data_IF_243045712633
#
_entry.id   IF_243045712633
#
_cell.length_a   1.000
_cell.length_b   1.000
_cell.length_c   1.000
_cell.angle_alpha   90.00
_cell.angle_beta   90.00
_cell.angle_gamma   90.00
#
_symmetry.space_group_name_H-M   'P 1'
#
loop_
_entity.id
_entity.type
_entity.pdbx_description
1 polymer ?
#
# COMPACT_ATOMS: atom_id res chain seq x y z
N UNK A 1 0.82 -21.16 -7.18
CA UNK A 1 0.51 -21.55 -5.45
C UNK A 1 1.91 -22.37 -5.79
N UNK A 2 2.88 -21.51 -4.60
CA UNK A 2 3.98 -22.59 -4.49
C UNK A 2 4.28 -23.03 -2.72
N UNK A 3 3.97 -24.29 -3.37
CA UNK A 3 3.61 -25.15 -2.02
C UNK A 3 4.52 -25.42 -0.67
N UNK A 4 5.05 -24.20 -0.36
CA UNK A 4 5.85 -24.38 1.22
C UNK A 4 5.96 -22.52 1.69
N UNK A 5 5.06 -23.01 2.88
CA UNK A 5 4.67 -22.01 3.34
C UNK A 5 6.21 -21.61 4.38
N UNK A 6 6.87 -20.40 3.69
CA UNK A 6 8.04 -19.78 4.04
C UNK A 6 8.02 -19.63 6.13
N UNK A 7 9.26 -19.56 6.31
CA UNK A 7 9.45 -19.73 8.05
C UNK A 7 9.52 -18.24 8.71
N UNK A 8 9.68 -17.11 7.25
CA UNK A 8 8.66 -15.68 7.62
C UNK A 8 6.41 -16.03 7.34
N UNK A 9 6.47 -16.40 6.90
CA UNK A 9 5.18 -16.59 6.65
C UNK A 9 4.22 -17.62 7.82
N UNK A 10 5.06 -18.45 8.28
CA UNK A 10 4.42 -19.56 9.61
C UNK A 10 4.44 -18.60 11.00
N UNK A 11 5.66 -17.65 11.15
CA UNK A 11 5.85 -16.92 12.14
C UNK A 11 4.44 -16.00 12.07
N UNK A 12 4.26 -15.20 11.32
CA UNK A 12 3.28 -14.59 11.10
C UNK A 12 1.80 -15.01 11.01
N UNK A 13 1.35 -16.02 10.70
CA UNK A 13 0.27 -16.85 10.96
C UNK A 13 0.04 -17.42 12.11
N UNK A 14 0.94 -17.74 12.55
CA UNK A 14 0.90 -18.43 13.96
C UNK A 14 0.56 -17.09 14.85
N UNK A 15 1.64 -16.10 14.80
CA UNK A 15 1.58 -14.65 15.52
C UNK A 15 0.05 -13.79 15.45
N UNK A 16 -0.49 -13.95 14.52
CA UNK A 16 -1.96 -13.26 14.34
C UNK A 16 -2.94 -14.15 14.85
N UNK A 17 -3.37 -15.31 14.71
CA UNK A 17 -3.65 -16.88 15.53
C UNK A 17 -3.61 -16.81 16.74
N UNK A 18 -2.76 -16.05 17.65
CA UNK A 18 -2.49 -16.32 19.15
C UNK A 18 -3.18 -14.81 19.30
N UNK A 19 -3.25 -13.53 18.24
CA UNK A 19 -3.40 -12.60 18.71
C UNK A 19 -5.26 -12.58 18.52
N UNK A 20 -5.83 -13.52 18.11
CA UNK A 20 -7.59 -14.08 17.67
C UNK A 20 -7.93 -14.82 18.81
N UNK A 21 -7.04 -15.06 19.37
CA UNK A 21 -7.55 -15.96 20.97
C UNK A 21 -7.42 -15.27 21.75
N UNK A 22 -6.98 -13.81 21.86
CA UNK A 22 -6.82 -12.67 23.25
C UNK A 22 -7.34 -11.77 22.55
N UNK A 23 -8.15 -11.45 21.38
CA UNK A 23 -9.20 -10.35 21.36
C UNK A 23 -10.40 -10.70 19.99
N UNK A 24 -11.19 -10.36 20.33
CA UNK A 24 -12.45 -10.61 19.66
C UNK A 24 -12.39 -9.55 17.91
N UNK A 25 -11.81 -8.56 18.11
CA UNK A 25 -11.75 -7.37 16.78
C UNK A 25 -10.58 -8.28 15.79
N UNK A 26 -9.89 -8.69 16.41
CA UNK A 26 -9.01 -9.63 15.46
C UNK A 26 -9.42 -10.91 14.60
N UNK A 27 -10.46 -11.46 15.71
CA UNK A 27 -11.19 -12.97 14.89
C UNK A 27 -11.77 -12.01 14.00
N UNK A 28 -12.47 -11.01 14.80
CA UNK A 28 -13.92 -10.25 13.38
C UNK A 28 -13.23 -10.27 12.41
N UNK A 29 -12.02 -8.94 12.34
CA UNK A 29 -11.36 -8.89 11.13
C UNK A 29 -10.51 -9.77 10.18
N UNK A 30 -10.24 -11.27 10.91
CA UNK A 30 -9.78 -12.65 10.02
C UNK A 30 -10.81 -13.29 9.29
N UNK A 31 -12.17 -13.27 10.11
CA UNK A 31 -12.78 -13.93 9.44
C UNK A 31 -13.58 -12.94 8.25
N UNK A 32 -13.87 -11.57 8.27
CA UNK A 32 -14.12 -10.55 7.60
C UNK A 32 -12.98 -10.69 6.50
N UNK A 33 -12.14 -10.79 6.32
CA UNK A 33 -11.03 -10.89 5.33
C UNK A 33 -11.53 -12.03 4.69
N UNK A 34 -11.21 -13.53 5.54
CA UNK A 34 -11.01 -14.58 4.62
C UNK A 34 -12.84 -14.84 4.15
N UNK A 35 -14.16 -14.18 4.52
CA UNK A 35 -14.76 -14.36 3.59
C UNK A 35 -14.80 -13.24 2.22
N UNK A 36 -14.30 -11.90 2.49
CA UNK A 36 -14.02 -10.94 0.77
C UNK A 36 -12.82 -12.21 0.08
N UNK A 37 -12.03 -12.69 0.92
CA UNK A 37 -11.21 -13.76 -0.32
C UNK A 37 -11.84 -15.00 -0.62
N UNK A 38 -12.73 -15.74 -0.26
CA UNK A 38 -13.27 -16.99 -1.00
C UNK A 38 -14.76 -16.34 -1.65
N UNK A 39 -15.39 -15.01 -1.41
CA UNK A 39 -16.27 -14.39 -2.15
C UNK A 39 -15.76 -14.16 -4.16
N UNK A 40 -14.33 -13.44 -3.88
CA UNK A 40 -13.57 -13.14 -4.96
C UNK A 40 -13.68 -14.78 -6.16
N UNK A 41 -13.19 -15.87 -5.32
CA UNK A 41 -13.13 -16.84 -6.10
C UNK A 41 -14.19 -17.73 -6.18
N UNK A 42 -15.79 -16.92 -5.97
CA UNK A 42 -17.10 -17.46 -6.59
C UNK A 42 -17.83 -18.94 -6.70
N UNK A 43 -17.19 -19.52 -5.73
CA UNK A 43 -17.08 -20.77 -5.17
C UNK A 43 -18.12 -21.27 -4.64
N UNK A 44 -19.08 -20.46 -4.17
CA UNK A 44 -19.83 -20.14 -2.48
C UNK A 44 -21.33 -19.06 -2.95
N UNK A 45 -22.69 -19.98 -3.36
CA UNK A 45 -23.65 -18.94 -3.08
C UNK A 45 -24.48 -18.61 -1.92
N UNK A 46 -23.39 -18.44 -0.94
CA UNK A 46 -23.65 -17.73 0.55
C UNK A 46 -23.59 -16.20 0.38
N UNK A 47 -24.53 -15.61 1.58
CA UNK A 47 -24.28 -14.29 1.73
C UNK A 47 -22.52 -13.84 2.63
N UNK A 48 -21.98 -13.90 2.07
CA UNK A 48 -20.26 -13.95 2.47
C UNK A 48 -19.95 -12.40 2.18
N UNK A 49 -20.86 -11.47 1.29
CA UNK A 49 -20.88 -10.31 1.56
C UNK A 49 -21.31 -9.45 2.79
N UNK A 50 -22.32 -9.80 3.00
CA UNK A 50 -23.26 -9.38 4.34
C UNK A 50 -21.95 -10.26 5.47
N UNK A 51 -21.49 -11.01 5.52
CA UNK A 51 -20.68 -12.21 6.60
C UNK A 51 -19.46 -11.26 6.49
N UNK A 52 -18.72 -10.85 5.19
CA UNK A 52 -17.71 -9.92 5.46
C UNK A 52 -17.60 -8.47 5.68
N UNK A 53 -18.64 -7.85 5.94
CA UNK A 53 -18.85 -6.49 6.13
C UNK A 53 -19.83 -6.66 7.65
N UNK A 54 -20.42 -7.61 7.76
CA UNK A 54 -20.51 -7.34 9.42
C UNK A 54 -19.46 -7.52 10.30
N UNK A 55 -18.97 -8.33 10.67
CA UNK A 55 -17.59 -8.63 10.81
C UNK A 55 -16.27 -8.06 10.74
N UNK A 56 -16.06 -7.33 9.68
CA UNK A 56 -14.95 -5.76 9.45
C UNK A 56 -15.80 -4.59 10.32
N UNK A 57 -17.06 -4.81 10.34
CA UNK A 57 -17.64 -3.46 10.98
C UNK A 57 -17.59 -3.42 12.26
N UNK A 58 -17.40 -4.65 13.37
CA UNK A 58 -17.30 -5.05 14.38
C UNK A 58 -15.78 -5.08 14.68
N UNK A 59 -14.94 -5.38 13.95
CA UNK A 59 -13.38 -5.25 14.12
C UNK A 59 -13.17 -3.93 14.22
N UNK A 60 -13.51 -2.86 13.17
CA UNK A 60 -13.22 -1.51 13.03
C UNK A 60 -13.89 -0.75 14.12
N UNK A 61 -15.17 -0.99 14.79
CA UNK A 61 -15.75 -0.74 15.89
C UNK A 61 -15.13 -0.87 17.32
N UNK A 62 -14.62 -2.04 17.31
CA UNK A 62 -13.57 -2.64 18.26
C UNK A 62 -12.14 -2.01 18.36
N UNK A 63 -11.25 -1.57 17.19
CA UNK A 63 -10.32 -1.28 16.98
C UNK A 63 -10.41 0.35 17.36
N UNK A 64 -11.67 1.27 16.76
CA UNK A 64 -11.49 2.75 17.68
C UNK A 64 -11.46 2.87 18.96
N UNK A 65 -12.42 1.77 19.35
CA UNK A 65 -12.55 2.11 21.22
C UNK A 65 -11.11 1.72 21.53
N UNK A 66 -10.21 0.94 21.05
CA UNK A 66 -9.19 0.25 21.65
C UNK A 66 -8.19 0.97 21.41
N UNK A 67 -8.30 2.18 20.25
CA UNK A 67 -7.40 3.43 20.21
C UNK A 67 -7.68 4.35 20.54
N UNK A 68 -9.37 4.83 20.87
CA UNK A 68 -9.69 5.38 21.91
C UNK A 68 -9.15 5.81 23.27
N UNK A 69 -9.20 4.46 24.14
CA UNK A 69 -8.44 3.71 24.97
C UNK A 69 -6.87 3.95 25.39
N UNK A 70 -6.12 4.59 24.68
CA UNK A 70 -5.05 4.87 24.50
C UNK A 70 -4.04 3.22 23.98
N UNK A 71 -2.74 3.94 23.11
CA UNK A 71 -1.73 2.66 22.65
C UNK A 71 -0.76 2.03 24.41
N UNK A 72 -1.36 1.20 24.25
CA UNK A 72 0.03 0.72 26.07
C UNK A 72 0.96 -0.82 25.21
N UNK A 73 1.81 -1.23 25.89
CA UNK A 73 2.55 -2.31 26.05
C UNK A 73 1.30 -3.90 25.76
N UNK A 74 -0.21 -3.86 26.26
CA UNK A 74 -0.66 -5.23 26.21
C UNK A 74 -1.46 -5.29 25.38
N UNK A 75 -2.03 -3.95 24.69
CA UNK A 75 -2.89 -3.73 23.58
C UNK A 75 -2.25 -3.76 22.36
N UNK A 76 -0.95 -3.09 22.16
CA UNK A 76 -0.32 -3.01 21.03
C UNK A 76 -0.69 -4.27 19.64
N UNK A 77 -0.31 -5.37 20.08
CA UNK A 77 0.19 -6.48 19.59
C UNK A 77 -1.55 -6.99 18.64
N UNK A 78 -2.45 -6.07 19.53
CA UNK A 78 -4.16 -6.90 19.05
C UNK A 78 -4.41 -5.12 18.10
N UNK A 79 -3.77 -4.66 18.52
CA UNK A 79 -4.51 -2.88 17.80
C UNK A 79 -3.13 -3.17 16.02
N UNK A 80 -1.99 -3.49 15.94
CA UNK A 80 -1.31 -3.94 15.20
C UNK A 80 -1.92 -4.92 14.33
N UNK A 81 -2.53 -6.11 14.81
CA UNK A 81 -3.46 -7.06 13.99
C UNK A 81 -4.66 -6.35 13.41
N UNK A 82 -5.54 -6.06 13.85
CA UNK A 82 -6.40 -5.74 13.22
C UNK A 82 -6.78 -4.53 12.45
N UNK A 83 -5.37 -3.61 12.44
CA UNK A 83 -5.24 -2.46 11.82
C UNK A 83 -4.63 -3.32 10.73
N UNK A 84 -3.92 -3.94 10.47
CA UNK A 84 -3.20 -4.63 9.36
C UNK A 84 -4.13 -5.49 8.55
N UNK A 85 -5.45 -6.32 9.14
CA UNK A 85 -6.44 -6.86 8.71
C UNK A 85 -7.19 -5.51 8.10
N UNK A 86 -8.01 -4.74 8.61
CA UNK A 86 -8.35 -3.98 8.07
C UNK A 86 -8.04 -3.19 6.95
N UNK A 87 -6.57 -2.69 6.64
CA UNK A 87 -5.59 -2.64 5.64
C UNK A 87 -5.97 -3.20 4.34
N UNK A 88 -5.87 -5.05 4.87
CA UNK A 88 -5.88 -6.05 3.76
C UNK A 88 -7.16 -6.02 3.38
N UNK A 89 -8.01 -5.99 4.21
CA UNK A 89 -9.29 -5.79 3.63
C UNK A 89 -9.91 -5.24 2.66
N UNK A 90 -9.67 -3.46 3.28
CA UNK A 90 -9.71 -2.29 2.40
C UNK A 90 -9.32 -2.33 0.90
N UNK A 91 -8.30 -2.81 0.71
CA UNK A 91 -7.33 -2.95 -0.50
C UNK A 91 -8.20 -4.05 -1.31
N UNK A 92 -8.36 -5.81 0.10
CA UNK A 92 -8.87 -6.99 -1.40
C UNK A 92 -10.63 -5.78 -1.63
N UNK A 93 -11.39 -5.54 -1.14
CA UNK A 93 -12.46 -5.12 -1.68
C UNK A 93 -12.74 -3.51 -2.71
N UNK A 94 -11.48 -3.10 -2.23
CA UNK A 94 -11.19 -1.77 -3.40
C UNK A 94 -11.04 -1.96 -4.61
N UNK A 95 -11.00 -2.65 -4.77
CA UNK A 95 -10.40 -3.87 -6.22
C UNK A 95 -11.37 -4.65 -6.77
N UNK A 96 -11.90 -5.78 -5.56
CA UNK A 96 -12.69 -6.79 -5.94
C UNK A 96 -14.18 -5.95 -6.46
N UNK A 97 -14.84 -4.76 -6.60
CA UNK A 97 -16.05 -4.38 -6.82
C UNK A 97 -15.98 -3.58 -7.93
N UNK A 98 -16.78 -3.82 -9.01
CA UNK A 98 -16.51 -3.17 -10.18
C UNK A 98 -17.66 -1.90 -9.94
N UNK A 99 -18.03 -1.57 -8.99
CA UNK A 99 -18.75 -0.48 -8.84
C UNK A 99 -18.55 0.87 -8.08
N UNK A 100 -18.25 2.01 -8.91
CA UNK A 100 -17.49 3.04 -9.11
C UNK A 100 -16.29 3.85 -8.91
N UNK A 101 -15.91 3.11 -10.13
CA UNK A 101 -14.37 4.37 -10.39
C UNK A 101 -14.42 5.26 -10.65
N UNK A 102 -15.83 5.89 -10.07
CA UNK A 102 -15.61 7.44 -10.78
C UNK A 102 -15.75 8.64 -9.75
N UNK A 103 -15.84 8.14 -8.46
CA UNK A 103 -15.20 9.22 -7.57
C UNK A 103 -13.73 8.68 -6.52
N UNK A 104 -12.95 7.48 -7.06
CA UNK A 104 -12.02 7.32 -6.62
C UNK A 104 -10.84 7.94 -6.96
N UNK A 105 -10.13 8.64 -6.22
CA UNK A 105 -9.41 9.49 -6.46
C UNK A 105 -7.60 8.89 -6.68
N UNK A 106 -6.78 8.82 -7.30
CA UNK A 106 -5.26 8.32 -7.40
C UNK A 106 -4.68 8.38 -6.16
N UNK A 107 -4.84 9.73 -5.05
CA UNK A 107 -4.09 9.16 -3.67
C UNK A 107 -4.76 8.62 -2.85
N UNK A 108 -6.28 8.40 -2.84
CA UNK A 108 -7.17 7.66 -1.71
C UNK A 108 -6.36 6.73 -1.11
N UNK A 109 -5.66 5.65 -2.42
CA UNK A 109 -5.24 4.20 -1.49
C UNK A 109 -3.96 4.01 -1.29
N UNK A 110 -3.00 5.65 -1.34
CA UNK A 110 -1.62 5.88 -1.44
C UNK A 110 -2.06 6.77 0.36
N UNK A 111 -2.97 7.83 0.77
CA UNK A 111 -3.59 8.60 1.85
C UNK A 111 -3.41 6.80 2.99
N UNK A 112 -4.84 6.19 2.66
CA UNK A 112 -5.15 5.59 3.38
C UNK A 112 -4.44 4.70 3.94
N UNK A 113 -3.20 3.48 3.37
CA UNK A 113 -2.38 3.00 3.45
C UNK A 113 -1.21 3.72 4.12
N UNK A 114 -1.03 4.69 3.85
CA UNK A 114 0.15 5.55 4.42
C UNK A 114 -0.33 5.73 5.87
N UNK A 115 -1.45 6.10 6.27
CA UNK A 115 -2.21 6.40 7.87
C UNK A 115 -2.07 4.92 8.44
N UNK A 116 -2.67 4.06 7.98
CA UNK A 116 -2.75 2.64 8.33
C UNK A 116 -0.83 1.73 9.22
N UNK A 117 0.24 2.30 7.49
CA UNK A 117 1.56 1.89 8.13
C UNK A 117 2.23 2.61 9.01
N UNK A 118 2.03 4.05 9.27
CA UNK A 118 2.32 4.94 9.77
C UNK A 118 1.93 4.43 11.38
N UNK A 119 0.59 4.48 11.46
CA UNK A 119 0.38 3.35 12.75
C UNK A 119 1.36 2.25 13.52
N UNK A 120 1.26 1.58 12.56
CA UNK A 120 2.04 0.04 12.71
C UNK A 120 3.37 0.43 13.06
N UNK A 121 4.01 1.47 12.36
CA UNK A 121 5.18 1.60 12.28
C UNK A 121 5.68 2.66 13.82
N UNK A 122 4.78 2.92 14.37
CA UNK A 122 5.00 3.95 15.70
C UNK A 122 4.77 3.34 16.55
N UNK A 123 3.83 2.20 17.00
CA UNK A 123 3.94 0.86 17.80
C UNK A 123 4.88 -0.60 17.19
N UNK A 124 5.65 -0.07 16.60
CA UNK A 124 6.25 -1.55 16.06
C UNK A 124 7.43 -1.93 17.75
N UNK A 125 7.85 -0.74 17.72
CA UNK A 125 8.65 -1.25 19.13
C UNK A 125 8.20 -1.90 20.19
N UNK A 126 6.79 -1.29 20.64
CA UNK A 126 6.00 -1.57 21.66
C UNK A 126 5.07 -3.22 21.20
N UNK A 127 5.60 -3.78 20.50
CA UNK A 127 5.17 -5.13 20.30
C UNK A 127 6.32 -6.06 20.75
N UNK A 128 5.23 -7.13 21.98
CA UNK A 128 6.41 -8.02 22.40
C UNK A 128 7.13 -9.26 21.71
N UNK A 129 6.65 -9.36 20.26
CA UNK A 129 6.88 -10.36 19.81
C UNK A 129 8.44 -9.40 18.83
N UNK A 130 9.21 -10.25 19.55
CA UNK A 130 10.84 -9.44 18.58
C UNK A 130 10.99 -9.46 16.74
N UNK A 131 10.74 -10.49 16.86
CA UNK A 131 10.73 -10.81 15.29
C UNK A 131 9.44 -10.14 14.19
N UNK A 132 8.01 -9.77 15.18
CA UNK A 132 7.29 -9.35 14.12
C UNK A 132 7.81 -7.78 14.17
N UNK A 133 8.31 -7.14 15.42
CA UNK A 133 7.86 -5.95 15.69
C UNK A 133 9.65 -5.15 14.91
N UNK A 134 10.35 -6.63 14.80
CA UNK A 134 11.35 -6.01 13.48
C UNK A 134 11.13 -5.76 12.12
N UNK A 135 10.45 -6.84 12.14
CA UNK A 135 9.89 -7.04 10.30
C UNK A 135 8.80 -5.41 10.21
N UNK A 136 8.37 -4.97 11.00
CA UNK A 136 7.46 -3.32 10.83
C UNK A 136 8.44 -2.66 11.39
N UNK A 137 9.77 -3.22 12.23
CA UNK A 137 10.21 -0.92 12.33
C UNK A 137 11.38 -1.33 11.22
N UNK A 138 11.16 -2.48 10.46
CA UNK A 138 12.14 -2.23 8.81
C UNK A 138 11.45 -1.30 8.09
N UNK A 139 10.17 -1.63 8.21
CA UNK A 139 9.53 -0.45 6.80
C UNK A 139 10.01 0.51 7.30
N UNK A 140 10.43 1.41 8.17
CA UNK A 140 11.07 2.58 8.47
C UNK A 140 12.36 3.00 8.25
N UNK A 141 13.38 1.94 8.08
CA UNK A 141 14.69 2.00 7.67
C UNK A 141 15.14 3.12 7.10
N UNK A 142 16.50 3.68 7.25
CA UNK A 142 16.73 4.69 6.42
C UNK A 142 17.36 3.84 5.32
N UNK A 143 17.70 4.42 4.31
CA UNK A 143 17.96 3.70 2.97
C UNK A 143 19.66 3.90 3.15
N UNK A 144 20.95 2.80 3.00
CA UNK A 144 21.96 3.18 3.08
C UNK A 144 22.38 4.35 2.62
N UNK A 145 23.05 4.94 2.36
CA UNK A 145 23.66 5.81 1.53
C UNK A 145 24.67 5.69 0.78
N UNK A 146 24.41 5.25 -0.17
CA UNK A 146 25.16 4.55 -1.01
C UNK A 146 24.74 4.63 -2.63
N UNK A 147 25.63 4.84 -4.06
CA UNK A 147 24.94 5.16 -4.93
C UNK A 147 24.57 4.24 -5.52
N UNK A 148 22.56 3.71 -5.67
CA UNK A 148 21.93 3.55 -6.08
C UNK A 148 22.17 3.77 -7.74
N UNK A 149 22.14 2.61 -8.35
CA UNK A 149 21.88 3.33 -10.00
C UNK A 149 19.97 4.07 -9.48
N UNK A 150 19.72 5.18 -9.92
CA UNK A 150 18.89 5.88 -10.00
C UNK A 150 17.78 5.99 -11.14
N UNK A 151 17.48 4.59 -11.34
CA UNK A 151 16.58 4.53 -12.92
C UNK A 151 15.09 5.07 -12.59
N UNK A 152 15.10 6.09 -12.28
CA UNK A 152 13.84 7.20 -11.76
C UNK A 152 14.22 8.16 -11.83
N UNK A 153 15.33 8.70 -11.75
CA UNK A 153 16.37 10.25 -11.95
C UNK A 153 15.48 10.91 -13.20
N UNK A 154 15.31 10.18 -14.08
CA UNK A 154 14.52 11.26 -15.40
C UNK A 154 13.20 12.23 -14.68
N UNK A 155 12.30 11.32 -14.01
CA UNK A 155 11.45 11.78 -13.29
C UNK A 155 11.88 13.16 -12.72
N UNK A 156 12.77 13.67 -12.47
CA UNK A 156 13.20 15.23 -11.22
C UNK A 156 13.65 15.88 -12.54
N UNK A 157 13.87 15.86 -13.79
CA UNK A 157 14.10 16.42 -14.79
C UNK A 157 13.34 16.41 -15.91
N UNK A 158 12.15 15.80 -15.97
CA UNK A 158 11.44 16.30 -17.10
C UNK A 158 10.37 17.30 -16.60
N UNK A 159 10.28 17.92 -18.24
CA UNK A 159 9.43 19.36 -17.22
C UNK A 159 8.87 19.69 -18.65
N UNK A 160 7.18 19.33 -19.56
CA UNK A 160 7.58 19.83 -20.62
C UNK A 160 7.04 21.09 -20.58
N UNK A 161 6.32 21.90 -19.75
CA UNK A 161 5.77 23.19 -19.74
C UNK A 161 6.34 24.57 -19.36
N UNK A 162 7.82 24.21 -18.58
CA UNK A 162 8.25 25.27 -17.82
C UNK A 162 9.76 25.56 -18.33
N UNK A 163 10.01 26.59 -18.26
CA UNK A 163 11.76 26.72 -18.37
C UNK A 163 12.05 27.19 -16.71
N UNK A 164 11.27 27.41 -15.31
CA UNK A 164 10.95 27.00 -14.41
C UNK A 164 11.01 26.04 -13.39
N UNK A 165 12.26 25.43 -13.34
CA UNK A 165 11.72 23.67 -12.43
C UNK A 165 11.75 24.63 -10.59
N UNK A 166 10.97 24.29 -10.05
CA UNK A 166 10.48 24.64 -8.47
C UNK A 166 11.63 23.82 -7.92
N UNK A 167 12.25 24.31 -7.44
CA UNK A 167 13.92 23.55 -6.90
C UNK A 167 13.21 22.95 -5.36
N UNK A 168 12.16 23.82 -4.46
CA UNK A 168 11.81 22.82 -3.51
C UNK A 168 10.70 21.46 -3.77
N UNK A 169 10.41 21.69 -5.31
CA UNK A 169 9.53 20.87 -5.27
C UNK A 169 10.45 19.39 -5.86
N UNK A 170 11.73 19.80 -6.26
CA UNK A 170 12.71 18.56 -6.75
C UNK A 170 13.12 18.04 -5.32
N UNK A 171 13.59 18.59 -4.19
CA UNK A 171 14.15 18.00 -3.66
C UNK A 171 12.90 17.82 -2.68
N UNK A 172 11.69 17.53 -2.77
CA UNK A 172 10.49 16.88 -2.24
C UNK A 172 10.93 15.69 -3.16
N UNK A 173 10.75 15.42 -4.32
CA UNK A 173 10.92 13.94 -5.19
C UNK A 173 11.85 13.46 -4.78
N UNK A 174 13.49 14.06 -4.96
CA UNK A 174 14.50 13.48 -5.19
C UNK A 174 14.36 12.33 -4.19
N UNK A 175 14.34 12.51 -2.87
CA UNK A 175 13.98 11.79 -1.74
C UNK A 175 13.18 10.69 -1.88
N UNK A 176 11.87 10.71 -2.84
CA UNK A 176 10.73 9.92 -3.11
C UNK A 176 11.55 8.63 -4.23
N UNK A 177 11.75 9.38 -5.14
CA UNK A 177 12.77 9.00 -5.88
C UNK A 177 13.96 7.73 -5.89
N UNK A 178 14.52 8.22 -4.65
CA UNK A 178 15.29 7.45 -4.24
C UNK A 178 15.09 6.68 -3.79
N UNK A 179 13.97 6.50 -2.95
CA UNK A 179 13.28 5.44 -2.00
C UNK A 179 13.11 4.47 -3.06
N UNK A 180 12.16 4.76 -4.29
CA UNK A 180 12.05 3.90 -4.91
C UNK A 180 12.82 3.35 -6.37
N UNK A 181 13.63 4.03 -6.18
CA UNK A 181 15.08 3.24 -6.70
C UNK A 181 15.48 2.74 -5.84
N UNK A 182 16.26 2.44 -4.71
CA UNK A 182 15.95 1.43 -3.92
C UNK A 182 15.23 0.12 -3.57
N UNK A 183 13.91 0.43 -3.52
CA UNK A 183 13.32 -0.66 -3.48
C UNK A 183 13.04 -2.12 -5.15
N UNK A 184 12.90 -0.87 -5.68
CA UNK A 184 13.77 -1.36 -7.39
C UNK A 184 14.59 -2.44 -7.27
N UNK A 185 15.77 -2.03 -6.97
CA UNK A 185 17.14 -2.76 -7.04
C UNK A 185 16.94 -3.72 -6.19
N UNK A 186 16.63 -3.29 -5.52
CA UNK A 186 16.39 -4.99 -3.81
C UNK A 186 14.87 -5.27 -4.37
N UNK A 187 14.26 -5.84 -4.78
CA UNK A 187 13.15 -6.10 -5.48
C UNK A 187 12.94 -7.69 -5.34
N UNK A 188 13.59 -8.29 -4.85
CA UNK A 188 13.66 -9.70 -4.24
C UNK A 188 13.52 -9.58 -2.50
N UNK A 189 14.10 -8.64 -2.30
CA UNK A 189 14.54 -8.77 -0.36
C UNK A 189 13.58 -7.75 -0.10
N UNK A 190 13.27 -6.20 -0.81
CA UNK A 190 12.54 -5.38 -0.13
C UNK A 190 10.90 -5.23 -0.75
N UNK A 191 10.63 -5.11 0.25
CA UNK A 191 8.74 -4.88 0.17
C UNK A 191 8.00 -3.80 -0.46
N UNK A 192 7.85 -3.57 -1.26
CA UNK A 192 7.39 -2.33 -2.42
C UNK A 192 6.70 -1.36 -1.12
N UNK A 193 5.53 -2.01 -0.59
CA UNK A 193 4.88 -1.32 0.54
C UNK A 193 5.89 -0.07 1.57
N UNK A 194 6.97 -0.65 1.43
CA UNK A 194 7.90 0.02 2.24
C UNK A 194 8.03 1.65 1.72
N UNK A 195 7.68 2.38 0.52
CA UNK A 195 7.75 3.46 -0.17
C UNK A 195 6.68 4.34 0.76
N UNK A 196 5.42 3.56 0.89
CA UNK A 196 4.21 4.40 1.55
C UNK A 196 4.91 5.33 2.83
N UNK A 197 5.80 4.15 3.32
CA UNK A 197 5.95 4.34 5.02
C UNK A 197 7.23 6.38 4.61
N UNK A 198 8.11 5.35 3.94
CA UNK A 198 9.65 6.31 3.44
C UNK A 198 9.18 7.90 2.86
N UNK A 199 8.43 7.67 2.01
CA UNK A 199 7.86 9.32 1.60
C UNK A 199 7.22 10.62 2.56
N UNK A 200 7.97 11.55 2.55
CA UNK A 200 7.39 12.80 3.40
C UNK A 200 6.56 13.17 2.79
N UNK A 201 5.84 14.01 4.46
CA UNK A 201 4.26 14.23 4.01
C UNK A 201 3.99 15.36 3.34
N UNK A 202 5.38 16.35 2.47
CA UNK A 202 5.18 17.32 1.87
C UNK A 202 5.36 16.85 0.13
N UNK A 203 5.38 14.92 0.40
CA UNK A 203 5.59 14.64 -1.26
C UNK A 203 4.42 14.21 -1.19
N UNK A 204 3.56 13.63 -0.30
CA UNK A 204 1.41 13.44 0.01
C UNK A 204 1.13 14.76 -0.75
N UNK A 205 1.38 15.32 -0.16
CA UNK A 205 0.44 17.19 0.14
C UNK A 205 0.76 17.47 -1.69
N UNK A 206 2.04 16.69 -2.71
CA UNK A 206 2.05 17.18 -4.15
C UNK A 206 1.22 16.03 -4.68
N UNK A 207 1.29 14.67 -4.13
CA UNK A 207 0.23 13.83 -4.55
C UNK A 207 -1.23 14.16 -4.71
N UNK A 208 -1.58 14.32 -3.39
CA UNK A 208 -2.92 15.36 -3.40
C UNK A 208 -3.15 16.60 -4.08
N UNK A 209 -2.67 17.51 -4.01
CA UNK A 209 -2.49 18.69 -5.23
C UNK A 209 -2.31 18.29 -6.54
N UNK A 210 -2.39 16.43 -6.74
CA UNK A 210 -1.98 16.21 -7.98
C UNK A 210 -1.03 17.16 -8.88
N UNK A 211 -0.05 17.33 -7.99
CA UNK A 211 1.24 17.85 -8.95
C UNK A 211 1.63 16.18 -9.52
N UNK A 212 2.05 16.72 -11.61
CA UNK A 212 1.92 15.61 -12.36
C UNK A 212 3.83 15.35 -11.89
N UNK A 213 4.28 15.70 -11.43
CA UNK A 213 5.70 15.06 -11.07
C UNK A 213 5.82 13.84 -10.18
N UNK A 214 4.64 14.09 -9.34
CA UNK A 214 4.50 13.29 -7.84
C UNK A 214 3.58 12.51 -8.35
N UNK A 215 2.43 12.66 -9.56
CA UNK A 215 1.46 11.39 -9.80
C UNK A 215 2.60 10.38 -10.96
N UNK A 216 3.07 11.39 -11.55
CA UNK A 216 4.51 9.98 -12.06
C UNK A 216 5.00 9.26 -11.20
N UNK A 217 5.99 9.78 -10.47
CA UNK A 217 6.55 8.95 -9.28
C UNK A 217 5.62 7.80 -8.77
N UNK A 218 4.35 8.46 -8.74
CA UNK A 218 2.74 7.35 -7.41
C UNK A 218 2.99 6.09 -9.11
N UNK A 219 3.39 6.82 -10.11
CA UNK A 219 2.34 5.67 -11.35
C UNK A 219 3.83 4.45 -11.52
N UNK A 220 4.94 4.76 -11.03
CA UNK A 220 6.53 4.15 -11.08
C UNK A 220 6.59 3.14 -9.76
N UNK A 221 5.81 3.85 -8.13
CA UNK A 221 5.67 3.14 -7.66
C UNK A 221 4.32 1.93 -7.88
N UNK A 222 3.77 2.30 -8.56
CA UNK A 222 2.63 1.05 -9.05
C UNK A 222 3.12 -0.13 -9.74
N UNK A 223 3.71 0.42 -10.80
CA UNK A 223 4.70 -0.39 -11.71
C UNK A 223 5.85 -1.25 -10.75
N UNK A 224 6.16 -0.97 -9.89
CA UNK A 224 7.45 -1.24 -8.49
C UNK A 224 6.41 -2.91 -7.77
N UNK A 225 5.34 -2.19 -7.68
CA UNK A 225 4.44 -2.53 -7.07
C UNK A 225 3.88 -4.06 -7.82
N UNK A 226 3.54 -4.19 -9.10
CA UNK A 226 3.16 -5.33 -9.84
C UNK A 226 4.65 -5.81 -10.22
N UNK A 227 5.58 -5.17 -10.27
CA UNK A 227 6.72 -6.08 -10.41
C UNK A 227 6.96 -6.84 -9.13
N UNK A 228 7.02 -6.25 -8.00
CA UNK A 228 6.99 -7.35 -7.30
C UNK A 228 5.97 -8.21 -6.25
N UNK A 229 5.55 -8.99 -7.50
CA UNK A 229 4.06 -9.97 -7.12
C UNK A 229 4.40 -11.07 -6.37
N UNK A 230 4.31 -10.73 -4.74
CA UNK A 230 4.19 -11.95 -4.18
C UNK A 230 2.88 -11.95 -3.12
N UNK A 231 2.29 -10.83 -3.14
CA UNK A 231 1.33 -10.64 -2.11
C UNK A 231 -0.17 -10.85 -3.09
N UNK A 232 -1.01 -11.85 -2.99
CA UNK A 232 -2.06 -12.04 -2.94
C UNK A 232 -3.61 -10.86 -3.16
N UNK A 233 -3.56 -10.52 -1.75
CA UNK A 233 -4.64 -9.37 -1.37
C UNK A 233 -4.24 -8.06 -1.74
N UNK A 234 -2.89 -7.81 -3.01
CA UNK A 234 -3.14 -6.85 -3.91
C UNK A 234 -3.75 -6.83 -5.01
N UNK A 235 -3.58 -8.29 -5.74
CA UNK A 235 -4.07 -8.64 -6.62
C UNK A 235 -5.11 -7.91 -7.43
N UNK A 236 -4.77 -6.87 -8.72
CA UNK A 236 -5.66 -5.90 -9.84
C UNK A 236 -5.31 -4.50 -9.16
N UNK A 237 -4.76 -4.13 -7.92
CA UNK A 237 -4.52 -2.77 -7.28
C UNK A 237 -3.82 -1.88 -7.73
N UNK A 238 -2.68 -2.24 -8.15
CA UNK A 238 -1.41 -1.65 -8.94
C UNK A 238 -2.27 -1.12 -10.20
N UNK A 239 -3.00 -2.11 -11.25
CA UNK A 239 -3.57 -1.86 -12.09
C UNK A 239 -4.47 -0.37 -12.36
N UNK A 240 -5.10 -0.74 -11.71
CA UNK A 240 -6.63 0.32 -11.60
C UNK A 240 -5.73 1.71 -10.62
N UNK A 241 -5.33 1.74 -9.80
CA UNK A 241 -4.56 3.08 -9.84
C UNK A 241 -3.82 3.32 -10.51
N UNK A 242 -3.18 2.68 -11.40
CA UNK A 242 -1.90 3.07 -12.70
C UNK A 242 -2.63 3.72 -13.75
N UNK A 243 -4.11 3.53 -13.61
CA UNK A 243 -5.10 3.76 -14.89
C UNK A 243 -5.63 4.93 -14.17
N UNK A 244 -6.04 5.02 -12.92
CA UNK A 244 -6.56 6.40 -12.24
C UNK A 244 -5.38 7.48 -12.65
N UNK A 245 -3.84 7.19 -12.35
CA UNK A 245 -2.62 8.25 -12.62
C UNK A 245 -2.48 8.77 -13.96
N UNK A 246 -2.74 7.61 -14.48
CA UNK A 246 -2.87 7.77 -16.65
C UNK A 246 -3.67 8.69 -16.43
N UNK A 247 -5.01 8.73 -16.08
CA UNK A 247 -6.23 9.23 -16.04
C UNK A 247 -5.81 10.71 -15.61
N UNK A 248 -5.04 11.11 -14.69
CA UNK A 248 -5.48 12.61 -13.83
C UNK A 248 -3.89 13.11 -14.57
N UNK A 249 -2.98 12.17 -14.99
CA UNK A 249 -1.77 12.65 -15.51
C UNK A 249 -1.91 13.94 -16.61
N UNK A 250 -1.30 15.10 -17.23
CA UNK A 250 -1.45 15.81 -18.36
C UNK A 250 -0.61 15.19 -19.03
N UNK A 251 -1.30 15.17 -20.84
CA UNK A 251 -0.75 14.60 -21.72
C UNK A 251 0.67 15.29 -22.10
N UNK A 252 1.45 15.80 -21.96
CA UNK A 252 2.45 16.17 -21.80
C UNK A 252 3.58 15.17 -21.12
N UNK A 253 2.93 14.94 -19.99
CA UNK A 253 3.54 13.65 -19.00
C UNK A 253 3.54 11.93 -19.67
N UNK A 254 2.91 12.26 -20.59
CA UNK A 254 2.35 10.63 -21.07
C UNK A 254 3.66 10.08 -21.98
N UNK A 255 4.68 11.07 -22.21
CA UNK A 255 6.14 10.33 -22.99
C UNK A 255 7.36 9.86 -21.75
N UNK A 256 7.22 10.66 -20.17
CA UNK A 256 7.50 9.98 -18.97
C UNK A 256 7.15 9.06 -18.63
N UNK A 257 5.86 8.45 -18.55
CA UNK A 257 5.44 7.58 -18.63
C UNK A 257 5.45 5.90 -19.37
N UNK A 258 6.39 5.89 -20.33
CA UNK A 258 6.23 5.09 -21.58
C UNK A 258 6.88 3.76 -21.02
N UNK A 259 7.59 3.30 -20.19
CA UNK A 259 7.91 2.76 -19.61
C UNK A 259 7.15 1.97 -18.43
N UNK A 260 6.68 2.76 -17.49
CA UNK A 260 5.21 2.14 -17.11
C UNK A 260 4.38 1.54 -17.89
N UNK A 261 3.86 2.65 -18.95
CA UNK A 261 2.67 2.14 -19.83
C UNK A 261 3.21 0.43 -20.35
N UNK A 262 4.59 0.52 -20.83
CA UNK A 262 4.55 -1.10 -21.44
C UNK A 262 4.37 -1.64 -20.65
N UNK A 263 5.03 -1.72 -19.06
CA UNK A 263 5.10 -2.90 -18.23
C UNK A 263 3.38 -3.56 -17.55
N UNK A 264 2.43 -2.18 -17.60
CA UNK A 264 1.12 -2.23 -17.49
C UNK A 264 0.25 -2.82 -18.56
N UNK A 265 0.92 -2.94 -20.11
CA UNK A 265 0.30 -3.12 -20.89
C UNK A 265 -0.99 -2.00 -21.30
N UNK A 266 -0.78 -0.50 -21.14
CA UNK A 266 -1.88 -0.07 -20.33
C UNK A 266 -1.95 0.87 -21.58
N UNK A 267 -4.17 0.88 -22.43
CA UNK A 267 -4.67 1.51 -23.26
C UNK A 267 -5.32 2.27 -23.17
N UNK A 268 -5.41 3.53 -23.87
CA UNK A 268 -6.29 4.42 -23.05
C UNK A 268 -7.70 3.86 -23.81
N UNK A 269 -8.80 3.30 -22.62
CA UNK A 269 -9.79 2.99 -23.18
C UNK A 269 -10.91 4.05 -23.16
N UNK A 270 -10.27 5.30 -23.67
CA UNK A 270 -11.56 6.22 -23.36
C UNK A 270 -11.48 6.98 -24.70
N UNK A 271 -10.82 6.54 -25.65
CA UNK A 271 -10.76 6.42 -27.75
C UNK A 271 -11.25 5.80 -28.06
N UNK A 272 -12.86 5.37 -27.39
CA UNK A 272 -13.99 4.36 -28.31
C UNK A 272 -15.07 5.56 -28.32
#
# INVERSE_FOLDING_TARGET
MTGKTTKPQATWSFWMLEQATKSTSVMDAILGTAASHLERWGEIETNLLFVSHKYMARAIEVHKRDLDGGVNQSNTSTIVATCALICMHTILRGYSLESDSNQRQPHDWFVSSRKSLHLIKWVSPMIENSNIGQEFSALGSIIPHGIHTNPFSFLLYWNPQSNSIHQEEIEICTMAVAHLSYIYAKLVTEKPLRFLVAVSDNFVDLVVAKNPRALAICGYFFMVVRQGRQIWWIDGAPEREFDLVMRSLPKEWRPAMDWAVRVFQWNDRCEV
#
